data_IF_105772093871
#
_entry.id   IF_105772093871
#
_cell.length_a   1.000
_cell.length_b   1.000
_cell.length_c   1.000
_cell.angle_alpha   90.00
_cell.angle_beta   90.00
_cell.angle_gamma   90.00
#
_symmetry.space_group_name_H-M   'P 1'
#
loop_
_entity.id
_entity.type
_entity.pdbx_description
1 polymer ?
#
# COMPACT_ATOMS: atom_id res chain seq x y z
N UNK A 1 -24.40 -6.35 23.50
CA UNK A 1 -23.43 -7.39 23.26
C UNK A 1 -23.06 -8.20 22.54
N UNK A 2 -22.10 -7.71 21.46
CA UNK A 2 -21.87 -8.58 20.31
C UNK A 2 -20.95 -9.75 20.31
N UNK A 3 -21.53 -10.94 19.97
CA UNK A 3 -21.12 -12.20 19.59
C UNK A 3 -20.25 -12.76 18.94
N UNK A 4 -18.89 -13.21 19.71
CA UNK A 4 -17.67 -13.78 18.73
C UNK A 4 -17.69 -14.95 18.26
N UNK A 5 -18.09 -14.02 17.01
CA UNK A 5 -18.13 -15.53 15.76
C UNK A 5 -16.81 -15.31 15.51
N UNK A 6 -16.00 -16.90 15.51
CA UNK A 6 -14.75 -17.01 14.76
C UNK A 6 -15.43 -17.63 13.57
N UNK A 7 -14.34 -16.79 12.73
CA UNK A 7 -14.76 -17.20 11.11
C UNK A 7 -13.76 -18.63 10.46
N UNK A 8 -14.24 -19.29 10.32
CA UNK A 8 -13.36 -20.27 9.53
C UNK A 8 -13.38 -20.42 8.07
N UNK A 9 -12.55 -19.81 7.84
CA UNK A 9 -12.15 -19.63 6.27
C UNK A 9 -11.19 -20.69 5.98
N UNK A 10 -12.18 -21.51 4.95
CA UNK A 10 -11.40 -22.64 4.14
C UNK A 10 -10.60 -21.83 2.86
N UNK A 11 -9.53 -21.55 2.74
CA UNK A 11 -8.45 -21.41 2.26
C UNK A 11 -7.55 -22.41 1.75
N UNK A 12 -7.74 -23.46 0.57
CA UNK A 12 -7.18 -24.48 -0.06
C UNK A 12 -6.30 -23.82 -0.92
N UNK A 13 -5.41 -22.68 -1.01
CA UNK A 13 -4.17 -22.33 -1.53
C UNK A 13 -2.96 -22.09 -0.68
N UNK A 14 -3.33 -20.91 0.20
CA UNK A 14 -2.49 -21.00 1.42
C UNK A 14 -1.79 -21.86 2.13
N UNK A 15 -1.43 -22.64 1.90
CA UNK A 15 -0.69 -23.92 3.02
C UNK A 15 -0.37 -23.00 4.19
N UNK A 16 -0.29 -23.83 5.00
CA UNK A 16 0.36 -23.01 6.85
C UNK A 16 1.12 -22.69 7.12
N UNK A 17 1.90 -22.83 5.91
CA UNK A 17 3.72 -22.53 5.85
C UNK A 17 4.31 -21.31 5.10
N UNK A 18 3.39 -20.41 4.01
CA UNK A 18 4.22 -19.75 3.21
C UNK A 18 4.67 -18.02 4.27
N UNK A 19 6.27 -18.21 3.73
CA UNK A 19 6.71 -17.32 4.84
C UNK A 19 6.26 -16.03 4.27
N UNK A 20 5.84 -14.81 5.63
CA UNK A 20 6.18 -14.06 5.92
C UNK A 20 7.35 -13.39 6.29
N UNK A 21 7.76 -12.49 5.50
CA UNK A 21 9.69 -11.64 5.71
C UNK A 21 9.21 -10.34 5.62
N UNK A 22 9.72 -9.50 6.35
CA UNK A 22 10.58 -8.23 6.15
C UNK A 22 10.60 -7.72 4.98
N UNK A 23 10.61 -6.77 4.45
CA UNK A 23 10.94 -6.49 2.76
C UNK A 23 12.22 -5.56 3.18
N UNK A 24 13.31 -5.87 2.33
CA UNK A 24 14.76 -5.26 2.43
C UNK A 24 14.93 -4.31 1.13
N UNK A 25 15.79 -3.45 1.23
CA UNK A 25 16.09 -2.55 0.05
C UNK A 25 16.05 -3.32 -1.32
N UNK A 26 16.63 -4.42 -0.91
CA UNK A 26 17.24 -5.76 -2.30
C UNK A 26 15.65 -6.22 -2.77
N UNK A 27 14.48 -5.98 -2.73
CA UNK A 27 13.41 -6.25 -3.07
C UNK A 27 13.18 -4.87 -3.63
N UNK A 28 13.16 -4.21 -3.34
CA UNK A 28 12.23 -2.82 -3.90
C UNK A 28 11.56 -2.76 -5.40
N UNK A 29 13.25 -2.90 -6.08
CA UNK A 29 12.89 -2.96 -7.32
C UNK A 29 12.26 -4.12 -7.87
N UNK A 30 12.09 -5.57 -7.79
CA UNK A 30 11.55 -6.43 -7.79
C UNK A 30 10.11 -6.09 -7.31
N UNK A 31 9.92 -6.29 -6.47
CA UNK A 31 8.95 -5.45 -5.83
C UNK A 31 7.49 -4.42 -6.63
N UNK A 32 8.45 -3.65 -7.14
CA UNK A 32 7.72 -2.28 -8.30
C UNK A 32 7.52 -3.07 -9.33
N UNK A 33 8.35 -3.71 -10.41
CA UNK A 33 8.26 -4.54 -11.58
C UNK A 33 7.10 -5.32 -11.18
N UNK A 34 7.52 -6.40 -10.45
CA UNK A 34 6.32 -7.88 -10.43
C UNK A 34 5.09 -7.75 -10.06
N UNK A 35 5.02 -6.51 -8.75
CA UNK A 35 3.71 -6.54 -8.39
C UNK A 35 3.08 -4.82 -7.92
N UNK A 36 3.93 -4.21 -8.03
CA UNK A 36 3.06 -2.66 -7.75
C UNK A 36 2.75 -2.27 -8.80
N UNK A 37 3.52 -1.88 -9.96
CA UNK A 37 2.92 -1.33 -11.67
C UNK A 37 2.12 -2.52 -11.67
N UNK A 38 2.10 -3.86 -12.03
CA UNK A 38 1.30 -4.92 -12.64
C UNK A 38 -0.25 -4.41 -11.96
N UNK A 39 -0.27 -5.09 -10.51
CA UNK A 39 -0.98 -4.50 -9.60
C UNK A 39 -1.88 -2.75 -9.66
N UNK A 40 -1.49 -2.05 -10.48
CA UNK A 40 -2.16 -0.68 -10.52
C UNK A 40 -2.30 -0.52 -11.87
N UNK A 41 -2.27 -0.80 -12.68
CA UNK A 41 -1.72 -0.06 -14.18
C UNK A 41 -3.06 0.08 -14.78
N UNK A 42 -4.36 -0.65 -14.29
CA UNK A 42 -5.63 -0.83 -14.83
C UNK A 42 -6.88 -0.04 -13.70
N UNK A 43 -6.21 0.09 -12.74
CA UNK A 43 -6.67 0.98 -11.87
C UNK A 43 -7.20 2.58 -12.30
N UNK A 44 -8.41 3.07 -11.59
CA UNK A 44 -8.66 4.65 -11.81
C UNK A 44 -7.73 5.72 -11.99
N UNK A 45 -6.63 5.32 -10.33
CA UNK A 45 -5.56 6.31 -9.90
C UNK A 45 -5.12 6.10 -10.49
N UNK A 46 -4.27 5.05 -10.95
CA UNK A 46 -2.71 4.86 -11.96
C UNK A 46 -3.31 5.52 -13.52
N UNK A 47 -4.81 5.23 -13.98
CA UNK A 47 -4.86 6.23 -15.12
C UNK A 47 -5.05 7.48 -15.33
N UNK A 48 -5.24 8.11 -13.88
CA UNK A 48 -5.40 9.75 -13.52
C UNK A 48 -3.79 10.27 -13.66
N UNK A 49 -2.95 9.60 -12.98
CA UNK A 49 -1.57 9.67 -13.15
C UNK A 49 -0.71 9.68 -13.75
N UNK A 50 -1.16 8.89 -15.20
CA UNK A 50 -0.31 8.22 -16.18
C UNK A 50 -1.30 7.67 -17.26
N UNK A 51 -1.98 9.45 -18.01
CA UNK A 51 -2.98 9.20 -18.80
C UNK A 51 -2.31 8.61 -20.44
N UNK A 52 -1.01 8.80 -20.32
CA UNK A 52 -0.22 8.37 -21.79
C UNK A 52 0.29 6.45 -21.47
N UNK A 53 0.14 6.06 -20.16
CA UNK A 53 0.74 4.88 -19.91
C UNK A 53 0.84 3.71 -21.19
N UNK A 54 -0.85 3.84 -21.87
CA UNK A 54 -0.51 2.74 -23.08
C UNK A 54 0.56 3.20 -24.13
N UNK A 55 1.03 4.92 -24.51
CA UNK A 55 1.13 4.92 -25.32
C UNK A 55 2.69 5.19 -25.17
N UNK A 56 3.22 4.86 -24.02
CA UNK A 56 4.61 5.23 -23.35
C UNK A 56 5.34 3.82 -24.13
N UNK A 57 6.62 4.26 -24.13
CA UNK A 57 7.62 3.30 -24.70
C UNK A 57 8.24 2.69 -23.50
N UNK A 58 8.60 1.13 -24.12
CA UNK A 58 9.15 0.20 -22.85
C UNK A 58 10.39 0.65 -22.13
N UNK A 59 10.51 1.81 -22.31
CA UNK A 59 12.22 2.73 -21.72
C UNK A 59 10.87 3.68 -20.38
N UNK A 60 10.25 4.63 -20.86
CA UNK A 60 9.30 5.04 -20.00
C UNK A 60 9.04 4.30 -18.65
N UNK A 61 8.29 2.77 -19.40
CA UNK A 61 7.77 2.76 -18.46
C UNK A 61 8.34 1.56 -17.35
N UNK A 62 9.33 1.64 -17.89
CA UNK A 62 10.40 1.01 -16.87
C UNK A 62 11.07 2.34 -16.06
N UNK A 63 10.62 3.30 -16.36
CA UNK A 63 11.45 4.56 -15.76
C UNK A 63 9.93 4.64 -14.33
N UNK A 64 8.57 4.37 -14.57
CA UNK A 64 7.73 4.22 -14.00
C UNK A 64 8.10 3.50 -12.87
N UNK A 65 8.23 1.85 -13.30
CA UNK A 65 8.41 0.97 -12.66
C UNK A 65 10.03 1.12 -11.03
N UNK A 66 10.97 1.78 -12.23
CA UNK A 66 12.26 2.54 -11.08
C UNK A 66 11.63 3.00 -9.90
N UNK A 67 10.77 4.41 -10.46
CA UNK A 67 10.48 5.45 -9.93
C UNK A 67 9.96 4.94 -8.23
N UNK A 68 8.48 3.92 -8.78
CA UNK A 68 7.97 3.13 -7.55
C UNK A 68 9.30 2.16 -6.76
N UNK A 69 9.93 2.04 -7.62
CA UNK A 69 11.23 1.02 -6.71
C UNK A 69 12.05 2.02 -5.51
N UNK A 70 12.44 2.91 -6.18
CA UNK A 70 13.14 4.10 -5.64
C UNK A 70 11.96 4.66 -4.19
N UNK A 71 10.37 4.09 -4.65
CA UNK A 71 10.11 5.08 -3.58
C UNK A 71 10.09 4.31 -2.25
N UNK A 72 9.34 3.03 -2.45
CA UNK A 72 9.76 1.86 -1.84
C UNK A 72 11.52 1.77 -1.16
N UNK A 73 12.06 1.87 -1.36
CA UNK A 73 13.80 1.60 -0.71
C UNK A 73 13.59 2.69 -0.05
N UNK A 74 13.36 3.79 -0.43
CA UNK A 74 13.62 5.18 0.43
C UNK A 74 12.83 4.85 1.86
N UNK A 75 11.68 3.96 1.60
CA UNK A 75 10.97 4.59 2.86
C UNK A 75 11.15 2.84 3.90
N UNK A 76 11.81 1.84 3.21
CA UNK A 76 12.17 0.92 3.71
C UNK A 76 13.62 1.09 4.96
N UNK A 77 14.08 2.28 4.09
CA UNK A 77 15.55 2.79 4.21
C UNK A 77 15.50 3.47 5.54
N UNK A 78 14.36 4.79 5.26
CA UNK A 78 13.75 6.15 6.18
C UNK A 78 13.50 5.05 7.69
N UNK A 79 13.30 3.84 7.70
CA UNK A 79 12.67 3.01 9.00
C UNK A 79 11.75 4.05 10.35
N UNK A 80 11.78 3.29 11.08
CA UNK A 80 11.70 3.91 12.37
C UNK A 80 10.03 4.03 12.49
N UNK A 81 9.17 4.61 11.65
CA UNK A 81 7.71 4.44 11.58
C UNK A 81 7.09 4.07 10.49
N UNK A 82 7.85 3.24 9.25
CA UNK A 82 7.32 2.40 8.29
C UNK A 82 7.39 1.07 8.72
N UNK A 83 6.25 -0.01 8.42
CA UNK A 83 6.18 -1.41 8.62
C UNK A 83 6.14 -2.12 7.43
N UNK A 84 6.74 -2.73 6.74
CA UNK A 84 6.81 -3.65 5.82
C UNK A 84 7.10 -5.15 5.79
N UNK A 85 5.74 -5.83 5.42
CA UNK A 85 5.74 -7.44 4.95
C UNK A 85 5.36 -7.74 4.12
N UNK A 86 6.17 -8.85 3.06
CA UNK A 86 6.03 -8.88 1.92
C UNK A 86 5.27 -11.20 2.68
N UNK A 87 4.72 -11.40 1.02
CA UNK A 87 4.32 -12.97 1.29
C UNK A 87 4.78 -13.57 -0.07
N UNK A 88 5.87 -14.56 0.56
CA UNK A 88 6.58 -15.62 -0.89
C UNK A 88 5.85 -16.77 -0.88
N UNK A 89 6.05 -17.12 -1.89
CA UNK A 89 6.05 -18.45 -2.16
C UNK A 89 6.90 -19.40 -1.30
N UNK A 90 7.03 -20.78 -1.42
CA UNK A 90 7.43 -22.07 -1.11
C UNK A 90 9.25 -21.89 -1.55
N UNK A 91 9.08 -21.07 -3.04
CA UNK A 91 10.51 -21.01 -4.07
C UNK A 91 10.85 -19.97 -3.84
N UNK A 92 10.77 -19.16 -2.59
CA UNK A 92 10.65 -17.65 -2.23
C UNK A 92 10.24 -16.43 -3.24
N UNK A 93 9.24 -16.98 -4.23
CA UNK A 93 8.88 -15.87 -5.27
C UNK A 93 7.78 -15.23 -4.27
N UNK A 94 7.63 -13.52 -4.41
CA UNK A 94 7.08 -13.17 -3.80
C UNK A 94 5.59 -12.68 -4.47
N UNK A 95 4.56 -13.31 -3.61
CA UNK A 95 3.08 -12.99 -4.26
C UNK A 95 2.25 -11.58 -4.24
N UNK A 96 2.87 -10.49 -2.91
CA UNK A 96 2.32 -9.55 -2.84
C UNK A 96 2.87 -9.24 -1.07
N UNK A 97 3.03 -7.59 -1.42
CA UNK A 97 3.10 -6.73 -0.04
C UNK A 97 2.54 -5.90 0.53
N UNK A 98 2.25 -5.34 1.82
CA UNK A 98 1.98 -4.44 2.46
C UNK A 98 2.51 -3.77 3.03
N UNK A 99 2.21 -2.24 3.10
CA UNK A 99 3.36 -1.71 4.27
C UNK A 99 1.99 -0.24 4.91
N UNK A 100 2.70 0.26 6.05
CA UNK A 100 2.24 1.06 7.14
C UNK A 100 3.20 1.88 7.36
N UNK A 101 2.44 2.98 8.02
CA UNK A 101 3.39 4.02 7.85
C UNK A 101 2.58 4.87 9.68
N UNK A 102 3.25 4.98 10.54
CA UNK A 102 2.86 5.59 11.95
C UNK A 102 3.03 7.42 11.71
N UNK A 103 2.14 7.61 11.83
CA UNK A 103 1.52 9.60 11.87
C UNK A 103 1.58 9.70 13.22
N UNK A 104 2.35 10.33 13.75
CA UNK A 104 2.62 11.37 15.09
C UNK A 104 1.42 12.21 14.94
N UNK A 105 0.55 13.01 15.87
CA UNK A 105 -0.01 14.30 15.94
C UNK A 105 1.09 15.48 14.99
N UNK A 106 1.73 15.33 15.88
CA UNK A 106 3.40 16.46 15.77
C UNK A 106 3.81 16.44 14.46
N UNK A 107 4.29 15.22 13.84
CA UNK A 107 4.63 15.40 12.75
C UNK A 107 3.99 15.62 11.40
N UNK A 108 2.65 15.90 11.56
CA UNK A 108 1.62 16.18 10.13
C UNK A 108 1.94 17.51 9.94
N UNK A 109 2.26 18.59 11.21
CA UNK A 109 2.29 19.35 10.54
C UNK A 109 4.03 19.76 9.70
N UNK A 110 4.57 19.24 10.65
CA UNK A 110 6.45 18.84 9.77
C UNK A 110 6.63 18.45 8.46
N UNK A 111 6.29 17.59 7.96
CA UNK A 111 6.06 16.67 6.94
C UNK A 111 5.95 17.37 5.49
N UNK A 112 4.97 18.70 5.97
CA UNK A 112 4.31 19.67 4.90
C UNK A 112 5.48 20.30 4.45
N UNK A 113 7.35 20.50 5.06
CA UNK A 113 8.08 20.99 4.73
C UNK A 113 9.29 20.63 4.20
N UNK A 114 9.44 19.35 3.56
CA UNK A 114 10.24 18.52 3.01
C UNK A 114 10.51 18.16 1.88
N UNK A 115 9.71 18.76 0.79
CA UNK A 115 9.36 18.51 -0.40
C UNK A 115 11.11 18.50 -1.26
N UNK A 116 11.67 17.19 -0.99
CA UNK A 116 13.09 17.33 -1.74
C UNK A 116 12.74 17.10 -2.86
N UNK A 117 13.60 17.27 -4.21
CA UNK A 117 13.32 17.35 -5.60
C UNK A 117 13.33 16.14 -6.18
N UNK A 118 12.48 15.46 -5.94
CA UNK A 118 12.11 14.02 -6.66
C UNK A 118 12.42 14.06 -8.03
N UNK A 119 13.06 13.48 -8.87
CA UNK A 119 12.54 13.45 -10.29
C UNK A 119 11.39 12.65 -11.00
N UNK A 120 10.50 13.66 -11.22
CA UNK A 120 9.61 12.51 -11.60
C UNK A 120 9.66 11.79 -13.02
N UNK A 121 9.03 10.67 -13.14
CA UNK A 121 9.36 9.78 -14.75
C UNK A 121 7.88 10.51 -15.73
N UNK A 122 8.76 10.38 -16.42
CA UNK A 122 7.96 11.15 -17.64
C UNK A 122 6.72 11.39 -18.18
N UNK A 123 6.09 10.32 -17.98
CA UNK A 123 4.82 9.22 -18.09
C UNK A 123 4.06 10.09 -17.09
N UNK A 124 4.15 10.84 -15.74
CA UNK A 124 3.77 10.99 -14.72
C UNK A 124 2.93 12.57 -15.45
N UNK A 125 1.49 12.91 -14.98
CA UNK A 125 0.87 13.87 -15.34
C UNK A 125 1.17 14.60 -13.67
N UNK A 126 1.84 15.38 -14.01
CA UNK A 126 2.55 16.39 -12.45
C UNK A 126 1.17 17.02 -12.24
N UNK A 127 0.42 17.82 -12.57
CA UNK A 127 -1.01 18.54 -12.28
C UNK A 127 -1.77 17.48 -11.45
N UNK A 128 -2.18 16.58 -12.75
CA UNK A 128 -3.24 15.44 -12.26
C UNK A 128 -2.62 15.04 -10.82
N UNK A 129 -1.33 14.57 -10.68
CA UNK A 129 -0.72 14.10 -9.25
C UNK A 129 -1.17 15.09 -8.25
N UNK A 130 -0.33 16.34 -8.28
CA UNK A 130 -0.52 17.19 -7.27
C UNK A 130 -1.93 17.57 -6.70
N UNK A 131 -2.95 17.78 -8.04
CA UNK A 131 -4.30 18.04 -7.85
C UNK A 131 -4.73 16.88 -6.89
N UNK A 132 -4.76 15.65 -7.35
CA UNK A 132 -4.80 14.38 -6.48
C UNK A 132 -4.63 14.10 -5.28
N UNK A 133 -3.58 14.45 -5.20
CA UNK A 133 -2.74 14.38 -3.77
C UNK A 133 -3.34 15.36 -2.87
N UNK A 134 -3.59 16.24 -3.16
CA UNK A 134 -4.07 17.23 -2.54
C UNK A 134 -5.26 17.06 -1.83
N UNK A 135 -6.53 17.24 -2.75
CA UNK A 135 -8.07 16.44 -2.63
C UNK A 135 -7.92 14.76 -1.79
N UNK A 136 -6.73 13.95 -1.36
CA UNK A 136 -6.45 13.17 -0.70
C UNK A 136 -6.24 13.66 0.42
N UNK A 137 -5.47 14.37 0.84
CA UNK A 137 -4.94 14.86 1.82
C UNK A 137 -6.57 15.96 2.68
N UNK A 138 -6.97 16.72 1.94
CA UNK A 138 -8.56 17.36 2.36
C UNK A 138 -9.00 16.14 2.80
N UNK A 139 -9.38 15.01 2.26
CA UNK A 139 -10.40 13.74 2.92
C UNK A 139 -10.42 13.17 4.15
N UNK A 140 -8.19 12.92 3.74
CA UNK A 140 -8.02 12.66 4.92
C UNK A 140 -8.43 13.26 6.24
N UNK A 141 -7.71 14.67 6.30
CA UNK A 141 -8.26 15.33 7.41
C UNK A 141 -9.63 15.81 8.19
N UNK A 142 -10.69 15.62 7.40
CA UNK A 142 -11.63 15.85 7.63
C UNK A 142 -12.10 14.14 8.29
N UNK A 143 -11.28 13.37 7.83
CA UNK A 143 -11.81 11.92 8.73
C UNK A 143 -11.00 11.31 9.79
N UNK A 144 -9.72 12.14 10.06
CA UNK A 144 -9.12 12.39 10.94
C UNK A 144 -9.57 13.65 11.86
N UNK A 145 -10.22 14.17 11.75
CA UNK A 145 -10.28 15.09 12.80
C UNK A 145 -10.53 14.74 13.87
N UNK A 146 -9.72 15.17 15.09
CA UNK A 146 -10.12 15.05 16.74
C UNK A 146 -9.18 13.93 16.92
N UNK A 147 -8.71 12.78 15.85
CA UNK A 147 -8.24 11.52 16.16
C UNK A 147 -6.75 11.44 16.93
N UNK A 148 -5.98 11.12 17.90
CA UNK A 148 -4.65 11.26 18.18
C UNK A 148 -3.51 10.83 17.09
N UNK A 149 -2.40 9.86 17.32
CA UNK A 149 -1.49 9.13 16.69
C UNK A 149 -2.60 8.06 15.92
N UNK A 150 -2.13 7.92 14.39
CA UNK A 150 -2.55 7.11 14.18
C UNK A 150 -1.86 6.31 12.98
N UNK A 151 -2.18 4.90 12.63
CA UNK A 151 -1.58 4.27 11.00
C UNK A 151 -2.01 4.72 9.98
N UNK A 152 -1.21 4.76 9.02
CA UNK A 152 -1.73 4.61 7.68
C UNK A 152 -1.13 3.25 6.94
N UNK A 153 -2.74 2.73 6.74
CA UNK A 153 -2.19 1.62 5.81
C UNK A 153 -1.56 2.25 4.28
N UNK A 154 -0.51 2.10 3.41
CA UNK A 154 0.50 2.91 3.00
C UNK A 154 -0.01 2.05 1.62
N UNK A 155 0.15 0.64 1.69
CA UNK A 155 0.24 0.37 0.08
C UNK A 155 -0.17 -1.54 0.93
N UNK A 156 -1.20 -1.84 0.05
CA UNK A 156 -1.46 -3.48 -0.23
C UNK A 156 -1.54 -3.97 -1.73
N UNK A 157 -0.49 -4.10 -2.39
CA UNK A 157 -0.50 -4.94 -3.58
C UNK A 157 -0.28 -6.64 -3.30
N UNK A 158 -1.15 -7.01 -4.79
CA UNK A 158 -1.49 -8.63 -4.44
C UNK A 158 -0.78 -8.71 -6.14
N UNK A 159 -0.05 -9.73 -6.83
CA UNK A 159 0.76 -10.09 -7.82
C UNK A 159 -0.71 -10.61 -8.88
N UNK A 160 -1.25 -9.52 -10.04
CA UNK A 160 -1.94 -10.21 -10.89
C UNK A 160 -2.62 -11.77 -10.89
N UNK A 161 -1.56 -12.95 -10.98
CA UNK A 161 -2.19 -13.63 -11.08
C UNK A 161 -2.61 -14.49 -9.79
N UNK A 162 -2.19 -13.60 -8.60
CA UNK A 162 -2.40 -14.15 -7.28
C UNK A 162 -3.71 -13.24 -6.72
N UNK A 163 -4.64 -12.66 -7.49
CA UNK A 163 -5.51 -12.09 -7.05
C UNK A 163 -6.41 -12.86 -6.39
N UNK A 164 -7.26 -12.44 -5.44
CA UNK A 164 -8.91 -13.08 -4.94
C UNK A 164 -8.32 -14.32 -4.56
N UNK A 165 -7.16 -14.98 -4.27
CA UNK A 165 -6.63 -16.41 -3.63
C UNK A 165 -6.32 -16.23 -2.12
N UNK A 166 -6.84 -14.89 -2.14
CA UNK A 166 -7.02 -14.66 -0.22
C UNK A 166 -4.94 -14.29 0.39
N UNK A 167 -4.25 -14.06 -0.84
CA UNK A 167 -2.63 -13.13 -0.48
C UNK A 167 -2.84 -11.96 0.38
N UNK A 168 -3.74 -11.14 0.33
CA UNK A 168 -4.13 -9.70 0.51
C UNK A 168 -4.79 -9.66 1.87
N UNK A 169 -5.98 -10.55 1.80
CA UNK A 169 -6.67 -11.18 3.35
C UNK A 169 -5.06 -11.83 4.30
N UNK A 170 -4.11 -12.23 3.98
CA UNK A 170 -3.32 -12.86 4.80
C UNK A 170 -2.97 -11.24 4.89
N UNK A 171 -1.84 -10.87 4.14
CA UNK A 171 -1.19 -9.99 4.60
C UNK A 171 -1.91 -8.86 5.55
N UNK A 172 -2.64 -8.20 5.41
CA UNK A 172 -3.44 -7.56 6.42
C UNK A 172 -3.75 -8.19 8.07
N UNK A 173 -3.95 -9.53 7.95
CA UNK A 173 -4.29 -9.83 9.34
C UNK A 173 -2.90 -9.59 10.20
N UNK A 174 -1.78 -10.41 8.83
CA UNK A 174 -0.27 -10.28 9.59
C UNK A 174 -0.27 -8.58 9.37
N UNK A 175 -0.55 -8.06 9.30
CA UNK A 175 0.00 -6.53 9.16
C UNK A 175 -0.61 -5.84 10.32
N UNK A 176 -2.25 -6.43 10.85
CA UNK A 176 -2.83 -6.01 12.46
C UNK A 176 -2.25 -6.76 12.99
N UNK A 177 -1.90 -8.31 13.18
CA UNK A 177 -0.98 -8.68 14.34
C UNK A 177 0.39 -8.02 14.34
N UNK A 178 0.94 -7.30 13.92
CA UNK A 178 1.97 -6.51 14.00
C UNK A 178 1.79 -4.73 14.33
N UNK A 179 0.20 -4.05 14.53
CA UNK A 179 -0.20 -2.92 14.58
C UNK A 179 -1.01 -2.99 16.21
N UNK A 180 -1.96 -4.21 15.91
CA UNK A 180 -2.54 -4.59 17.20
C UNK A 180 -2.04 -4.10 18.86
N UNK A 181 -0.48 -4.58 18.98
CA UNK A 181 0.03 -4.27 19.99
C UNK A 181 -0.16 -2.89 20.67
N UNK A 182 -0.34 -1.32 20.05
CA UNK A 182 -0.54 -0.47 20.39
C UNK A 182 -1.66 0.14 20.19
N UNK A 183 -3.00 -0.51 20.41
CA UNK A 183 -4.39 -0.15 20.43
C UNK A 183 -4.33 1.36 19.37
N UNK A 184 -4.02 1.54 18.27
CA UNK A 184 -4.04 2.77 17.21
C UNK A 184 -5.43 3.10 16.56
N UNK A 185 -5.66 3.86 16.24
CA UNK A 185 -6.77 4.22 14.71
C UNK A 185 -5.64 3.61 13.84
N UNK A 186 -6.00 2.72 12.58
CA UNK A 186 -5.65 2.48 11.40
C UNK A 186 -6.78 3.26 10.14
N UNK A 187 -6.17 3.67 9.41
CA UNK A 187 -6.82 4.36 8.15
C UNK A 187 -6.55 4.01 6.88
N UNK A 188 -7.04 3.97 5.59
CA UNK A 188 -6.46 4.33 4.36
C UNK A 188 -7.22 4.56 2.84
N UNK A 189 -6.80 4.75 1.98
CA UNK A 189 -7.69 5.24 0.92
C UNK A 189 -7.29 3.84 -0.21
N UNK A 190 -9.02 2.88 0.50
CA UNK A 190 -9.59 2.14 -0.85
C UNK A 190 -10.08 2.81 -2.13
N UNK A 191 -9.89 2.14 -3.34
CA UNK A 191 -10.26 2.40 -4.03
C UNK A 191 -11.86 1.59 -4.45
N UNK A 192 -12.60 2.29 -5.33
CA UNK A 192 -13.94 1.65 -4.68
C UNK A 192 -14.36 0.54 -4.78
N UNK A 193 -14.02 -0.07 -5.81
CA UNK A 193 -13.71 -1.79 -5.66
C UNK A 193 -12.99 -2.70 -4.78
N UNK A 194 -12.47 -2.17 -3.59
CA UNK A 194 -11.90 -2.32 -2.61
C UNK A 194 -12.89 -2.36 -1.16
N UNK A 195 -13.75 -1.28 -1.47
CA UNK A 195 -14.44 -1.46 0.10
C UNK A 195 -14.99 -2.24 0.58
N UNK A 196 -15.53 -2.77 -0.17
CA UNK A 196 -16.13 -4.27 0.47
C UNK A 196 -14.70 -5.51 0.91
N UNK A 197 -13.54 -5.47 0.61
CA UNK A 197 -12.55 -6.15 1.24
C UNK A 197 -12.19 -5.27 2.33
N UNK A 198 -11.78 -3.92 2.67
CA UNK A 198 -11.54 -3.42 3.87
C UNK A 198 -12.52 -3.62 5.03
N UNK A 199 -13.80 -3.66 4.57
CA UNK A 199 -15.02 -3.43 5.47
C UNK A 199 -15.05 -4.76 6.12
N UNK A 200 -14.29 -6.09 5.42
CA UNK A 200 -14.10 -7.64 6.33
C UNK A 200 -13.41 -7.42 6.88
N UNK A 201 -12.62 -6.34 7.55
CA UNK A 201 -11.98 -6.17 8.51
C UNK A 201 -11.71 -5.07 9.11
N UNK A 202 -13.31 -4.71 9.47
CA UNK A 202 -14.06 -3.47 10.78
C UNK A 202 -13.79 -2.14 10.26
N UNK A 203 -13.41 -1.86 8.90
CA UNK A 203 -13.64 -0.41 7.98
C UNK A 203 -14.60 0.04 7.87
N UNK A 204 -14.39 1.13 8.11
CA UNK A 204 -15.64 2.08 8.11
C UNK A 204 -15.31 3.40 6.81
N UNK A 205 -16.53 3.63 6.48
CA UNK A 205 -16.20 4.51 5.00
C UNK A 205 -16.38 5.77 5.57
N UNK A 206 -15.56 7.14 5.85
CA UNK A 206 -15.73 8.31 6.71
C UNK A 206 -15.90 9.06 5.57
#
# INVERSE_FOLDING_TARGET
MPRRGRMKIRSNLIKRSTPCTCITVFDAEDLAELITVPAMENGALFKTMFPNWEKGTSAQRAEVERWYGELLQEAVETGGRHGFLQLRDWEGYPLGFCGWTMHWRVTLDEERRSERQKSFPELLDCDAWVDLTKRLNVERDKALEGMGDVYRMTCTFVRPEYQRKGVGSTLLKWAFEHIDEVEMPVYLFAPPNAVDFYAKFGFEVA
#
